data_IF_879239440043
#
_entry.id   IF_879239440043
#
_cell.length_a   1.000
_cell.length_b   1.000
_cell.length_c   1.000
_cell.angle_alpha   90.00
_cell.angle_beta   90.00
_cell.angle_gamma   90.00
#
_symmetry.space_group_name_H-M   'P 1'
#
loop_
_entity.id
_entity.type
_entity.pdbx_description
1 polymer ?
#
# COMPACT_ATOMS: atom_id res chain seq x y z
N UNK A 1 20.24 89.10 15.71
CA UNK A 1 19.55 87.97 14.53
C UNK A 1 20.61 86.78 14.78
N UNK A 2 21.00 85.52 15.60
CA UNK A 2 21.80 84.51 14.53
C UNK A 2 20.53 83.02 14.47
N UNK A 3 20.17 82.73 13.31
CA UNK A 3 19.50 81.44 12.64
C UNK A 3 20.88 80.22 13.15
N UNK A 4 20.34 79.43 14.45
CA UNK A 4 20.86 78.47 14.12
C UNK A 4 20.61 77.75 13.65
N UNK A 5 21.35 77.42 12.70
CA UNK A 5 21.09 76.49 11.49
C UNK A 5 21.54 75.21 11.54
N UNK A 6 22.66 75.22 12.59
CA UNK A 6 23.25 73.63 12.82
C UNK A 6 22.30 72.79 13.57
N UNK A 7 21.28 73.76 14.41
CA UNK A 7 20.05 72.70 15.32
C UNK A 7 19.33 71.98 14.42
N UNK A 8 18.77 72.65 14.05
CA UNK A 8 17.70 72.01 12.41
C UNK A 8 18.36 70.97 11.91
N UNK A 9 19.90 70.96 11.47
CA UNK A 9 20.20 70.06 10.39
C UNK A 9 20.67 68.75 11.32
N UNK A 10 20.89 69.04 12.64
CA UNK A 10 20.68 67.43 13.64
C UNK A 10 19.44 67.07 13.67
N UNK A 11 18.17 67.99 13.89
CA UNK A 11 16.94 67.31 13.81
C UNK A 11 16.49 66.31 12.40
N UNK A 12 17.15 67.46 11.54
CA UNK A 12 16.45 66.88 10.17
C UNK A 12 17.45 65.21 9.87
N UNK A 13 18.87 65.26 10.41
CA UNK A 13 19.26 63.80 10.11
C UNK A 13 18.45 62.95 10.78
N UNK A 14 18.42 62.79 12.16
CA UNK A 14 17.92 62.14 13.45
C UNK A 14 15.91 61.24 12.57
N UNK A 15 15.72 62.14 12.40
CA UNK A 15 14.14 62.34 11.29
C UNK A 15 15.05 60.93 9.94
N UNK A 16 15.70 61.42 9.82
CA UNK A 16 15.79 60.94 8.32
C UNK A 16 16.66 59.33 8.60
N UNK A 17 17.22 59.35 10.09
CA UNK A 17 17.55 58.18 10.37
C UNK A 17 16.38 57.30 11.36
N UNK A 18 16.01 57.82 11.71
CA UNK A 18 14.57 57.31 11.97
C UNK A 18 13.62 56.74 10.81
N UNK A 19 13.14 57.68 10.01
CA UNK A 19 12.84 57.21 8.99
C UNK A 19 13.44 55.72 7.80
N UNK A 20 14.61 55.61 7.79
CA UNK A 20 15.80 54.67 7.06
C UNK A 20 15.62 53.65 7.72
N UNK A 21 15.77 53.70 9.15
CA UNK A 21 15.52 52.46 10.07
C UNK A 21 14.15 51.96 10.02
N UNK A 22 13.25 52.44 10.22
CA UNK A 22 11.64 51.84 9.73
C UNK A 22 11.39 51.28 8.84
N UNK A 23 11.96 51.95 7.84
CA UNK A 23 12.17 51.14 6.16
C UNK A 23 12.85 50.08 6.26
N UNK A 24 13.93 50.52 6.71
CA UNK A 24 15.10 48.82 6.60
C UNK A 24 13.96 47.59 7.47
N UNK A 25 13.59 48.13 8.73
CA UNK A 25 13.54 47.27 9.63
C UNK A 25 11.77 47.01 8.26
N UNK A 26 11.29 47.20 7.94
CA UNK A 26 10.00 46.67 7.00
C UNK A 26 10.66 45.78 6.10
N UNK A 27 11.54 46.33 5.31
CA UNK A 27 12.29 44.99 3.92
C UNK A 27 12.43 44.08 5.00
N UNK A 28 13.48 44.10 6.18
CA UNK A 28 14.09 43.08 6.59
C UNK A 28 12.47 42.28 7.28
N UNK A 29 11.85 42.48 7.29
CA UNK A 29 10.20 41.62 8.23
C UNK A 29 9.82 41.23 6.91
N UNK A 30 9.97 41.73 5.55
CA UNK A 30 9.67 40.60 4.07
C UNK A 30 10.43 39.57 4.12
N UNK A 31 11.37 40.29 4.09
CA UNK A 31 12.59 39.08 3.43
C UNK A 31 12.18 37.68 4.88
N UNK A 32 12.51 38.37 6.00
CA UNK A 32 12.16 37.19 6.55
C UNK A 32 10.77 36.85 6.77
N UNK A 33 9.92 36.79 6.33
CA UNK A 33 8.62 36.28 5.81
C UNK A 33 8.83 35.39 4.92
N UNK A 34 9.52 35.93 3.89
CA UNK A 34 9.59 35.24 2.46
C UNK A 34 10.52 34.04 2.45
N UNK A 35 11.09 34.27 3.58
CA UNK A 35 12.31 32.80 3.76
C UNK A 35 11.51 31.90 4.93
N UNK A 36 10.13 32.14 5.87
CA UNK A 36 9.80 31.41 6.02
C UNK A 36 9.33 30.39 4.82
N UNK A 37 8.10 31.14 4.33
CA UNK A 37 7.13 30.78 3.31
C UNK A 37 8.33 29.81 2.35
N UNK A 38 9.30 30.07 1.88
CA UNK A 38 10.16 28.88 1.38
C UNK A 38 10.90 28.26 1.72
N UNK A 39 10.87 28.26 3.13
CA UNK A 39 11.29 27.24 4.00
C UNK A 39 10.07 26.19 3.96
N UNK A 40 8.97 26.41 4.08
CA UNK A 40 7.89 25.79 4.61
C UNK A 40 7.38 25.04 3.11
N UNK A 41 7.83 25.37 2.07
CA UNK A 41 7.50 25.29 0.51
C UNK A 41 8.22 23.75 0.84
N UNK A 42 9.66 24.09 1.06
CA UNK A 42 10.41 23.24 0.52
C UNK A 42 10.05 22.07 1.61
N UNK A 43 10.22 22.09 2.59
CA UNK A 43 9.30 21.06 3.32
C UNK A 43 8.59 20.77 3.02
N UNK A 44 7.35 21.04 2.82
CA UNK A 44 6.08 20.50 1.65
C UNK A 44 6.53 19.58 0.84
N UNK A 45 8.11 20.01 0.02
CA UNK A 45 8.26 19.32 -1.10
C UNK A 45 9.49 17.75 -0.99
N UNK A 46 9.74 18.30 0.29
CA UNK A 46 10.69 16.82 0.39
C UNK A 46 9.86 16.04 1.50
N UNK A 47 8.50 16.41 1.87
CA UNK A 47 7.51 15.38 2.51
C UNK A 47 6.71 14.98 1.98
N UNK A 48 6.16 15.25 0.55
CA UNK A 48 6.30 14.47 -1.04
C UNK A 48 7.06 13.82 -1.48
N UNK A 49 8.05 14.17 -1.79
CA UNK A 49 9.48 13.27 -2.11
C UNK A 49 9.51 11.67 -1.16
N UNK A 50 9.68 12.40 -0.17
CA UNK A 50 9.34 11.52 0.98
C UNK A 50 8.32 9.82 0.98
N UNK A 51 7.17 10.42 0.70
CA UNK A 51 5.80 9.96 -0.07
C UNK A 51 6.10 8.53 -0.71
N UNK A 52 6.75 9.54 -2.03
CA UNK A 52 6.91 8.71 -2.96
C UNK A 52 8.23 7.97 -3.37
N UNK A 53 9.00 8.54 -2.54
CA UNK A 53 9.78 7.35 -1.96
C UNK A 53 9.62 6.38 -1.17
N UNK A 54 9.17 5.80 -0.21
CA UNK A 54 8.34 5.30 0.71
C UNK A 54 7.02 4.20 -0.36
N UNK A 55 6.52 5.14 -1.47
CA UNK A 55 5.50 4.09 -1.91
C UNK A 55 6.51 3.19 -2.92
N UNK A 56 7.29 4.09 -3.76
CA UNK A 56 8.14 3.02 -4.97
C UNK A 56 9.03 1.79 -4.00
N UNK A 57 9.17 1.85 -2.30
CA UNK A 57 10.03 1.34 -1.59
C UNK A 57 8.81 0.00 -1.57
N UNK A 58 7.69 0.51 -1.18
CA UNK A 58 6.46 -0.81 -1.15
C UNK A 58 6.54 -1.62 -2.37
N UNK A 59 5.99 -0.86 -3.57
CA UNK A 59 6.33 -1.70 -4.73
C UNK A 59 7.19 -2.43 -5.22
N UNK A 60 8.39 -1.83 -4.91
CA UNK A 60 9.86 -2.44 -5.12
C UNK A 60 9.53 -3.98 -4.37
N UNK A 61 9.34 -3.97 -2.55
CA UNK A 61 9.09 -5.16 -2.35
C UNK A 61 8.05 -5.76 -1.93
N UNK A 62 6.91 -5.74 -2.65
CA UNK A 62 5.86 -6.42 -3.43
C UNK A 62 6.47 -6.96 -5.15
N UNK A 63 7.00 -6.45 -5.57
CA UNK A 63 7.98 -7.14 -6.87
C UNK A 63 9.34 -7.98 -6.33
N UNK A 64 9.35 -7.56 -5.26
CA UNK A 64 10.63 -8.65 -4.85
C UNK A 64 10.43 -10.04 -3.86
N UNK A 65 9.43 -9.60 -3.34
CA UNK A 65 8.70 -10.90 -2.46
C UNK A 65 7.60 -11.59 -3.22
N UNK A 66 6.86 -10.95 -4.06
CA UNK A 66 5.56 -11.32 -4.55
C UNK A 66 4.31 -10.81 -3.74
N UNK A 67 3.66 -11.01 -4.44
CA UNK A 67 2.25 -10.24 -4.36
C UNK A 67 1.48 -10.74 -3.18
N UNK A 68 1.95 -11.49 -2.28
CA UNK A 68 1.45 -11.27 -0.66
C UNK A 68 2.35 -11.11 0.35
N UNK A 69 3.06 -10.28 -0.15
CA UNK A 69 4.03 -9.47 0.72
C UNK A 69 3.11 -8.23 1.36
N UNK A 70 2.70 -8.85 2.95
CA UNK A 70 2.63 -8.06 4.15
C UNK A 70 3.98 -7.11 4.70
N UNK A 71 4.16 -6.08 4.00
CA UNK A 71 5.59 -5.34 4.77
C UNK A 71 5.22 -3.76 5.29
N UNK A 72 5.57 -3.36 6.40
CA UNK A 72 5.10 -2.02 7.25
C UNK A 72 6.57 -1.79 7.62
N UNK A 73 6.65 -0.07 7.42
CA UNK A 73 8.01 0.61 7.66
C UNK A 73 7.21 1.49 8.58
N UNK A 74 7.29 1.27 10.06
CA UNK A 74 6.66 1.81 11.04
C UNK A 74 7.86 2.92 11.20
N UNK A 75 7.08 4.61 11.96
CA UNK A 75 8.25 5.58 12.34
C UNK A 75 8.24 4.91 13.86
N UNK A 76 7.94 3.65 14.27
CA UNK A 76 8.51 4.00 15.58
C UNK A 76 9.66 2.62 16.07
N UNK A 77 10.19 1.57 14.89
CA UNK A 77 11.07 0.47 15.08
C UNK A 77 11.54 0.11 13.91
N UNK A 78 13.10 0.78 14.00
CA UNK A 78 14.67 0.65 13.73
C UNK A 78 14.44 0.42 12.20
N UNK A 79 16.00 1.45 11.62
CA UNK A 79 16.46 1.45 10.94
C UNK A 79 16.17 1.93 9.29
N UNK A 80 15.13 2.11 8.76
CA UNK A 80 15.12 2.21 7.48
C UNK A 80 13.96 3.28 7.44
N UNK A 81 13.72 4.41 8.38
CA UNK A 81 12.42 4.76 8.14
C UNK A 81 13.23 6.40 8.13
N UNK A 82 14.34 6.97 7.74
CA UNK A 82 14.67 7.74 8.24
C UNK A 82 16.20 8.19 6.65
N UNK A 83 15.58 9.39 6.28
CA UNK A 83 16.22 10.03 4.80
C UNK A 83 16.53 11.23 4.88
N UNK A 84 17.93 11.76 4.08
CA UNK A 84 18.30 12.53 4.45
C UNK A 84 19.48 13.28 5.76
N UNK A 85 19.01 12.02 6.82
CA UNK A 85 20.14 12.03 7.85
C UNK A 85 21.54 12.06 6.98
N UNK A 86 22.11 12.63 8.44
CA UNK A 86 24.04 12.22 8.73
C UNK A 86 23.81 11.18 8.95
N UNK A 87 22.92 10.63 10.10
CA UNK A 87 23.08 9.14 10.88
C UNK A 87 21.71 8.45 10.88
N UNK A 88 21.37 8.11 9.49
CA UNK A 88 20.36 7.31 9.30
C UNK A 88 19.89 6.09 10.13
N UNK A 89 20.95 5.70 10.85
CA UNK A 89 20.33 4.55 11.68
C UNK A 89 21.00 4.92 13.23
N UNK A 90 20.77 6.11 13.81
CA UNK A 90 20.72 6.56 14.76
C UNK A 90 19.44 7.83 15.16
N UNK A 91 18.60 7.26 15.93
CA UNK A 91 17.30 8.24 15.75
C UNK A 91 17.85 9.00 16.97
N UNK A 92 18.49 9.01 17.67
CA UNK A 92 18.78 9.77 19.20
C UNK A 92 19.36 10.88 18.18
N UNK A 93 20.09 10.86 16.82
CA UNK A 93 20.62 11.92 16.17
C UNK A 93 19.49 12.76 15.39
N UNK A 94 18.39 12.68 15.49
CA UNK A 94 17.42 12.55 14.23
C UNK A 94 17.14 14.79 14.60
N UNK A 95 17.01 15.14 13.50
CA UNK A 95 16.51 16.55 13.25
C UNK A 95 15.40 16.44 12.80
N UNK A 96 14.04 16.79 13.54
CA UNK A 96 12.65 17.00 12.87
C UNK A 96 12.48 17.56 11.39
N UNK A 97 13.52 18.77 11.61
CA UNK A 97 13.25 20.05 10.93
C UNK A 97 14.62 19.79 9.31
N UNK A 98 14.87 18.83 9.33
CA UNK A 98 16.21 18.29 8.55
C UNK A 98 15.70 16.95 8.11
N UNK A 99 15.70 16.23 8.94
CA UNK A 99 15.71 14.83 8.62
C UNK A 99 13.96 14.44 8.33
N UNK A 100 14.13 13.48 6.95
CA UNK A 100 13.02 13.06 6.47
C UNK A 100 12.77 11.61 6.75
N UNK A 101 11.58 11.21 7.85
CA UNK A 101 10.71 10.40 8.30
C UNK A 101 9.83 9.81 6.69
N UNK A 102 10.14 8.57 6.73
CA UNK A 102 9.31 7.91 5.80
C UNK A 102 8.77 6.68 6.36
N UNK A 103 7.37 6.20 5.93
CA UNK A 103 6.55 4.78 6.44
C UNK A 103 6.03 4.22 5.12
N UNK A 104 5.42 3.24 5.08
CA UNK A 104 4.35 2.86 4.52
C UNK A 104 4.00 1.84 5.01
N UNK A 105 2.33 1.13 4.46
CA UNK A 105 1.85 0.68 5.57
C UNK A 105 1.31 -0.30 3.82
N UNK A 106 1.28 -1.69 4.17
CA UNK A 106 0.41 -2.16 3.13
C UNK A 106 -0.73 -2.85 3.47
N UNK A 107 -1.83 -2.88 3.25
CA UNK A 107 -3.13 -3.94 4.27
C UNK A 107 -3.38 -5.13 3.86
N UNK A 108 -2.98 -5.79 2.74
CA UNK A 108 -3.20 -7.17 2.14
C UNK A 108 -3.32 -8.07 2.80
N UNK A 109 -2.45 -8.55 4.08
CA UNK A 109 -3.45 -9.08 5.10
C UNK A 109 -4.68 -9.28 5.67
N UNK A 110 -5.20 -9.87 6.18
CA UNK A 110 -6.42 -9.94 6.28
C UNK A 110 -7.36 -11.62 6.67
N UNK A 111 -8.18 -11.46 7.40
CA UNK A 111 -8.54 -12.91 8.00
C UNK A 111 -10.32 -12.88 7.38
N UNK A 112 -10.89 -11.57 6.60
CA UNK A 112 -12.04 -11.64 6.40
C UNK A 112 -11.67 -10.48 5.13
N UNK A 113 -12.33 -11.22 4.39
CA UNK A 113 -12.93 -10.42 2.96
C UNK A 113 -14.22 -10.24 2.36
N UNK A 114 -14.56 -9.06 2.27
CA UNK A 114 -15.53 -8.95 0.79
C UNK A 114 -15.53 -8.46 -0.53
N UNK A 115 -15.63 -9.18 -1.21
CA UNK A 115 -15.54 -8.41 -2.62
C UNK A 115 -16.57 -8.93 -3.46
N UNK A 116 -16.54 -7.70 -4.84
CA UNK A 116 -17.76 -7.70 -5.60
C UNK A 116 -17.10 -7.95 -7.01
N UNK A 117 -17.57 -9.38 -7.38
CA UNK A 117 -17.63 -9.69 -8.72
C UNK A 117 -18.45 -8.99 -10.03
N UNK A 118 -17.92 -7.92 -10.77
CA UNK A 118 -18.38 -7.75 -12.05
C UNK A 118 -19.17 -8.96 -12.67
N UNK A 119 -20.22 -8.60 -14.40
CA UNK A 119 -20.51 -9.90 -15.05
C UNK A 119 -19.18 -9.69 -15.99
N UNK A 120 -18.78 -11.33 -16.55
CA UNK A 120 -17.66 -11.75 -17.10
C UNK A 120 -16.60 -11.16 -16.26
N UNK A 121 -16.21 -10.79 -15.25
CA UNK A 121 -14.98 -10.48 -14.33
C UNK A 121 -14.46 -11.84 -13.71
N UNK A 122 -13.15 -11.49 -13.28
CA UNK A 122 -12.64 -12.01 -12.51
C UNK A 122 -11.59 -11.71 -11.04
N UNK A 123 -11.48 -12.86 -9.98
CA UNK A 123 -10.46 -12.08 -9.00
C UNK A 123 -9.75 -13.25 -8.64
N UNK A 124 -8.45 -12.54 -8.38
CA UNK A 124 -7.47 -13.65 -8.35
C UNK A 124 -6.98 -13.54 -6.68
N UNK A 125 -7.35 -14.63 -5.71
CA UNK A 125 -6.87 -14.26 -3.99
C UNK A 125 -5.98 -15.16 -3.92
N UNK A 126 -4.49 -14.68 -3.25
CA UNK A 126 -3.53 -15.36 -2.79
C UNK A 126 -4.05 -16.13 -1.67
N UNK A 127 -3.92 -17.38 -1.29
CA UNK A 127 -4.52 -18.02 -0.33
C UNK A 127 -3.27 -18.18 0.84
N UNK A 128 -2.50 -17.26 1.03
CA UNK A 128 -1.26 -17.08 1.54
C UNK A 128 -0.87 -15.45 1.62
N UNK A 129 0.19 -15.44 2.45
CA UNK A 129 0.85 -13.82 2.87
C UNK A 129 2.19 -14.72 2.68
N UNK A 130 2.83 -13.24 2.82
CA UNK A 130 4.38 -13.54 2.76
C UNK A 130 5.32 -12.12 3.64
N UNK A 131 5.68 -12.94 5.17
CA UNK A 131 6.72 -11.81 5.80
C UNK A 131 7.80 -11.75 5.70
N UNK A 132 8.54 -10.95 6.67
CA UNK A 132 10.23 -11.05 6.50
C UNK A 132 10.44 -12.74 7.14
N UNK A 133 9.58 -13.62 7.35
CA UNK A 133 10.29 -14.60 7.98
C UNK A 133 10.33 -15.81 6.98
N UNK A 134 8.79 -15.48 6.09
CA UNK A 134 8.57 -16.58 4.62
C UNK A 134 6.80 -16.28 4.51
N UNK A 135 6.41 -17.31 3.91
CA UNK A 135 5.24 -17.79 3.36
C UNK A 135 5.07 -18.27 4.22
N UNK A 136 3.16 -17.78 4.69
CA UNK A 136 2.61 -18.58 5.45
C UNK A 136 0.66 -18.58 4.90
N UNK A 137 0.67 -19.79 4.51
CA UNK A 137 -0.72 -20.27 3.80
C UNK A 137 -1.60 -20.73 4.77
N UNK A 138 -2.73 -20.46 4.10
CA UNK A 138 -4.23 -20.38 5.06
C UNK A 138 -4.14 -22.41 4.88
N UNK A 139 -5.47 -22.91 6.04
CA UNK A 139 -5.33 -24.56 5.82
C UNK A 139 -6.65 -25.05 5.75
N UNK A 140 -7.43 -23.77 5.82
CA UNK A 140 -9.11 -23.89 5.57
C UNK A 140 -9.25 -22.47 5.60
N UNK A 141 -10.98 -22.07 4.88
CA UNK A 141 -11.36 -21.35 4.60
C UNK A 141 -13.01 -21.12 4.67
N UNK A 142 -14.03 -20.49 4.79
CA UNK A 142 -15.05 -20.60 4.97
C UNK A 142 -15.32 -19.60 3.78
N UNK A 143 -16.06 -19.53 2.48
CA UNK A 143 -16.87 -18.94 1.43
C UNK A 143 -18.55 -18.95 1.23
N UNK A 144 -19.00 -17.39 1.33
CA UNK A 144 -20.18 -17.61 1.22
C UNK A 144 -20.34 -16.80 -0.18
N UNK A 145 -21.43 -16.64 -0.71
CA UNK A 145 -21.96 -15.96 -1.65
C UNK A 145 -23.05 -14.76 -0.80
N UNK A 146 -23.00 -13.85 -1.06
CA UNK A 146 -23.75 -12.50 0.21
C UNK A 146 -25.17 -12.43 -0.89
N UNK A 147 -24.94 -12.36 -1.95
CA UNK A 147 -25.86 -11.59 -3.33
C UNK A 147 -24.84 -11.90 -4.43
N UNK A 148 -26.60 -12.28 -5.43
CA UNK A 148 -25.91 -13.10 -6.98
C UNK A 148 -26.18 -14.52 -6.86
N UNK A 149 -26.43 -15.30 -8.38
CA UNK A 149 -26.36 -16.00 -8.51
C UNK A 149 -25.55 -16.71 -8.53
N UNK A 150 -25.55 -18.06 -7.61
CA UNK A 150 -24.19 -19.20 -7.54
C UNK A 150 -23.66 -19.78 -8.52
N UNK A 151 -24.96 -20.05 -8.86
CA UNK A 151 -24.77 -21.19 -10.02
C UNK A 151 -23.82 -20.34 -11.62
N UNK A 152 -23.68 -18.84 -11.51
CA UNK A 152 -22.96 -18.16 -12.09
C UNK A 152 -21.45 -18.42 -12.07
N UNK A 153 -20.88 -18.25 -10.42
CA UNK A 153 -19.93 -18.23 -10.23
C UNK A 153 -18.86 -19.41 -10.40
N UNK A 154 -17.97 -19.57 -11.28
CA UNK A 154 -17.34 -20.61 -11.62
C UNK A 154 -15.52 -20.10 -10.57
N UNK A 155 -15.44 -21.26 -10.09
CA UNK A 155 -13.80 -21.23 -9.15
C UNK A 155 -12.94 -22.06 -9.37
N UNK A 156 -11.59 -21.55 -8.90
CA UNK A 156 -10.79 -22.61 -9.45
C UNK A 156 -9.25 -22.53 -8.16
N UNK A 157 -9.33 -23.51 -7.88
CA UNK A 157 -8.19 -22.90 -6.68
C UNK A 157 -6.37 -23.66 -7.72
N UNK A 158 -5.44 -23.21 -7.87
CA UNK A 158 -4.17 -23.43 -8.18
C UNK A 158 -3.54 -23.40 -7.34
N UNK A 159 -2.54 -25.03 -7.50
CA UNK A 159 -1.45 -25.39 -6.70
C UNK A 159 -0.18 -25.42 -7.58
N UNK A 160 1.00 -25.99 -6.91
CA UNK A 160 1.81 -25.74 -7.84
C UNK A 160 2.07 -26.63 -9.09
N UNK A 161 1.11 -28.03 -8.57
CA UNK A 161 1.39 -29.47 -9.34
C UNK A 161 -0.24 -29.75 -10.05
N UNK A 162 -1.14 -29.21 -8.98
CA UNK A 162 -2.17 -29.77 -9.58
C UNK A 162 -3.47 -28.50 -9.32
N UNK A 163 -5.00 -28.00 -9.93
CA UNK A 163 -6.00 -27.39 -9.73
C UNK A 163 -7.19 -27.98 -8.98
N UNK A 164 -7.96 -27.38 -8.29
CA UNK A 164 -9.03 -28.08 -8.16
C UNK A 164 -9.84 -26.98 -8.57
N UNK A 165 -11.13 -27.45 -9.17
CA UNK A 165 -12.14 -26.43 -9.68
C UNK A 165 -13.53 -26.87 -9.35
N UNK A 166 -14.62 -26.07 -9.55
CA UNK A 166 -16.11 -26.05 -8.98
C UNK A 166 -16.55 -25.02 -9.70
N UNK A 167 -18.09 -25.19 -9.00
CA UNK A 167 -19.28 -24.24 -9.39
C UNK A 167 -20.17 -23.90 -8.34
N UNK A 168 -20.37 -22.36 -8.26
CA UNK A 168 -21.08 -22.57 -6.68
C UNK A 168 -20.57 -22.56 -5.51
N UNK A 169 -20.95 -23.26 -4.39
CA UNK A 169 -19.98 -23.48 -3.23
C UNK A 169 -18.93 -23.77 -3.58
N UNK A 170 -18.10 -23.51 -2.79
CA UNK A 170 -16.77 -23.53 -2.57
C UNK A 170 -16.55 -24.47 -1.15
N UNK A 171 -16.96 -26.22 -1.56
CA UNK A 171 -16.54 -27.04 -0.37
C UNK A 171 -15.51 -28.04 -0.40
N UNK A 172 -16.44 -29.20 -1.71
CA UNK A 172 -15.47 -29.97 -2.69
C UNK A 172 -15.79 -29.83 -4.21
N UNK A 173 -14.21 -30.12 -5.02
CA UNK A 173 -14.19 -30.16 -6.35
C UNK A 173 -13.84 -30.93 -7.04
N UNK A 174 -13.35 -30.55 -7.91
CA UNK A 174 -12.57 -32.06 -9.45
C UNK A 174 -11.40 -31.46 -8.98
N UNK A 175 -10.33 -32.19 -8.41
CA UNK A 175 -8.76 -32.34 -8.81
C UNK A 175 -8.35 -32.83 -9.56
N UNK A 176 -7.64 -31.80 -10.97
CA UNK A 176 -7.08 -32.06 -11.88
C UNK A 176 -5.82 -32.38 -11.57
N UNK A 177 -5.19 -34.04 -12.00
CA UNK A 177 -3.54 -34.09 -11.63
C UNK A 177 -3.13 -34.54 -13.14
N UNK A 178 -2.32 -33.54 -13.90
CA UNK A 178 -1.38 -33.83 -14.96
C UNK A 178 -0.37 -34.79 -14.55
N UNK A 179 -0.24 -36.09 -14.93
CA UNK A 179 0.75 -36.80 -14.62
C UNK A 179 1.70 -37.36 -15.91
N UNK A 180 2.77 -37.72 -16.06
CA UNK A 180 3.76 -38.47 -16.70
C UNK A 180 3.06 -39.53 -17.71
N UNK A 181 1.84 -40.03 -17.02
CA UNK A 181 1.43 -41.38 -17.49
C UNK A 181 -0.28 -40.93 -18.19
N UNK A 182 -0.61 -39.47 -18.04
CA UNK A 182 -2.44 -39.48 -17.82
C UNK A 182 -2.41 -38.28 -17.20
N UNK A 183 -4.24 -37.39 -17.57
CA UNK A 183 -5.08 -36.61 -16.77
C UNK A 183 -5.98 -38.01 -15.88
N UNK A 184 -5.95 -37.59 -15.08
CA UNK A 184 -6.61 -37.88 -13.75
C UNK A 184 -7.55 -36.88 -13.72
N UNK A 185 -9.27 -37.04 -13.41
CA UNK A 185 -9.66 -36.00 -12.49
C UNK A 185 -11.05 -37.10 -11.41
N UNK A 186 -10.39 -36.65 -10.19
CA UNK A 186 -10.97 -37.04 -8.86
C UNK A 186 -11.84 -36.12 -7.95
N UNK A 187 -12.71 -36.30 -7.25
CA UNK A 187 -13.01 -35.54 -6.30
C UNK A 187 -12.47 -35.11 -4.95
N UNK A 188 -12.73 -34.08 -4.74
CA UNK A 188 -11.24 -34.23 -3.39
C UNK A 188 -12.58 -32.66 -2.50
N UNK A 189 -11.94 -33.13 -1.33
CA UNK A 189 -12.23 -31.72 -0.75
C UNK A 189 -11.17 -30.40 -0.55
N UNK A 190 -11.47 -29.77 -0.46
CA UNK A 190 -10.65 -28.32 -0.33
C UNK A 190 -9.49 -28.02 0.56
N UNK A 191 -10.20 -28.80 1.83
CA UNK A 191 -8.84 -28.73 3.03
C UNK A 191 -7.92 -29.21 2.96
N UNK A 192 -8.24 -31.08 2.31
CA UNK A 192 -7.26 -31.69 1.57
C UNK A 192 -6.38 -31.36 0.82
N UNK A 193 -7.07 -30.68 0.14
CA UNK A 193 -6.34 -30.02 -1.18
C UNK A 193 -4.98 -29.02 -0.81
N UNK A 194 -5.83 -28.11 0.40
CA UNK A 194 -4.37 -26.89 0.63
C UNK A 194 -3.67 -27.73 1.06
N UNK A 195 -3.61 -28.18 1.96
CA UNK A 195 -2.48 -29.44 2.96
C UNK A 195 -1.41 -29.38 2.01
N UNK A 196 -1.62 -30.10 0.43
CA UNK A 196 -0.93 -30.82 -0.24
C UNK A 196 -0.05 -29.42 -1.53
N UNK A 197 -0.45 -28.33 -1.22
CA UNK A 197 -0.02 -27.45 -2.21
C UNK A 197 0.42 -25.90 -1.15
N UNK A 198 1.74 -25.80 -1.46
CA UNK A 198 2.62 -24.53 -0.75
C UNK A 198 1.98 -23.33 -1.08
N UNK A 199 2.05 -23.31 -2.10
CA UNK A 199 1.31 -21.70 -2.68
C UNK A 199 -0.34 -22.16 -3.34
N UNK A 200 -1.48 -21.58 -2.96
CA UNK A 200 -2.79 -21.46 -3.74
C UNK A 200 -2.84 -20.56 -4.06
N UNK A 201 -3.61 -19.90 -5.08
CA UNK A 201 -4.21 -19.13 -5.59
C UNK A 201 -5.86 -19.67 -6.08
N UNK A 202 -6.62 -19.26 -5.32
CA UNK A 202 -7.95 -18.94 -5.82
C UNK A 202 -8.82 -17.80 -6.78
N UNK A 203 -8.99 -18.55 -8.12
CA UNK A 203 -9.88 -17.67 -8.49
C UNK A 203 -11.16 -18.41 -8.73
N UNK A 204 -12.02 -17.22 -9.05
CA UNK A 204 -13.35 -16.58 -9.04
C UNK A 204 -13.36 -16.06 -10.12
N UNK A 205 -14.71 -16.20 -11.03
CA UNK A 205 -14.80 -15.99 -12.36
C UNK A 205 -16.42 -15.72 -12.47
N UNK A 206 -17.30 -14.94 -12.72
CA UNK A 206 -18.39 -14.44 -12.80
C UNK A 206 -19.04 -14.69 -14.89
N UNK A 207 -19.91 -16.16 -14.79
CA UNK A 207 -20.05 -16.29 -16.02
C UNK A 207 -21.00 -15.93 -15.99
N UNK A 208 -21.96 -15.48 -14.98
CA UNK A 208 -22.79 -13.87 -15.47
C UNK A 208 -22.22 -13.15 -16.57
N UNK A 209 -23.55 -12.69 -16.81
CA UNK A 209 -23.81 -11.52 -18.00
C UNK A 209 -24.47 -9.91 -17.62
N UNK A 210 -24.87 -10.05 -16.91
CA UNK A 210 -26.26 -9.14 -15.90
C UNK A 210 -25.79 -8.58 -14.61
N UNK A 211 -25.49 -10.01 -13.65
CA UNK A 211 -26.27 -9.88 -11.95
C UNK A 211 -24.36 -9.76 -11.71
N UNK A 212 -24.12 -9.04 -10.79
CA UNK A 212 -23.01 -8.68 -10.13
C UNK A 212 -22.74 -9.87 -8.98
N UNK A 213 -22.44 -10.90 -8.37
CA UNK A 213 -21.78 -11.40 -7.49
C UNK A 213 -20.93 -10.99 -6.62
N UNK A 214 -21.66 -10.50 -4.83
CA UNK A 214 -20.92 -10.32 -3.59
C UNK A 214 -21.01 -11.82 -2.85
N UNK A 215 -19.23 -11.75 -2.57
CA UNK A 215 -19.49 -12.87 -1.65
C UNK A 215 -18.13 -12.47 -0.68
N UNK A 216 -18.25 -13.21 0.11
CA UNK A 216 -17.11 -13.26 1.96
C UNK A 216 -16.21 -14.46 1.74
N UNK A 217 -15.05 -14.21 1.59
CA UNK A 217 -13.95 -14.78 2.48
C UNK A 217 -13.86 -15.02 3.98
N UNK A 218 -13.64 -16.01 4.72
CA UNK A 218 -13.38 -15.71 5.99
C UNK A 218 -12.44 -16.94 6.48
N UNK A 219 -11.33 -16.84 7.09
CA UNK A 219 -10.77 -17.94 8.06
C UNK A 219 -11.64 -18.33 8.38
N UNK A 220 -11.45 -19.60 9.30
CA UNK A 220 -11.90 -20.67 10.00
C UNK A 220 -11.15 -20.49 11.83
N UNK A 221 -9.68 -19.88 11.69
CA UNK A 221 -8.77 -19.09 12.62
C UNK A 221 -8.51 -17.87 12.28
N UNK A 222 -8.33 -17.22 13.91
CA UNK A 222 -8.29 -16.03 14.28
C UNK A 222 -6.61 -15.66 13.44
N UNK A 223 -5.74 -16.70 13.53
CA UNK A 223 -4.36 -16.91 13.53
C UNK A 223 -3.78 -16.91 11.80
N UNK A 224 -5.12 -17.01 11.32
CA UNK A 224 -4.69 -17.79 9.45
C UNK A 224 -4.93 -16.16 9.01
N UNK A 225 -4.60 -16.36 7.66
CA UNK A 225 -4.44 -14.63 7.04
C UNK A 225 -4.39 -15.15 5.29
N UNK A 226 -4.74 -14.30 4.37
CA UNK A 226 -4.49 -14.46 3.29
C UNK A 226 -4.34 -13.15 3.05
N UNK A 227 -4.19 -13.00 1.16
CA UNK A 227 -3.99 -11.54 0.15
C UNK A 227 -5.03 -10.96 -0.09
N UNK A 228 -6.18 -10.22 0.37
CA UNK A 228 -7.38 -9.76 -0.57
C UNK A 228 -6.27 -9.25 -2.30
N UNK A 229 -7.41 -9.58 -2.95
CA UNK A 229 -7.09 -9.39 -4.60
C UNK A 229 -6.56 -8.15 -4.86
N UNK A 230 -7.01 -6.70 -3.78
CA UNK A 230 -6.86 -4.98 -4.24
C UNK A 230 -6.01 -4.55 -2.72
N UNK A 231 -4.56 -4.31 -3.29
CA UNK A 231 -4.22 -4.15 -1.77
C UNK A 231 -4.31 -2.40 -1.77
N UNK A 232 -4.26 -1.91 -0.96
CA UNK A 232 -4.03 -0.72 -0.59
C UNK A 232 -2.76 -0.11 0.42
N UNK A 233 -2.06 0.37 -0.67
CA UNK A 233 -0.65 1.44 -0.03
C UNK A 233 -0.56 2.60 0.77
N UNK A 234 -0.83 2.91 1.80
CA UNK A 234 -0.72 4.12 2.41
C UNK A 234 1.13 4.43 2.96
N UNK A 235 1.45 5.56 2.28
CA UNK A 235 2.96 5.70 1.76
C UNK A 235 3.46 7.20 2.49
N UNK A 236 3.58 7.24 3.43
CA UNK A 236 4.17 8.94 4.30
C UNK A 236 5.58 9.51 4.07
N UNK A 237 5.44 10.43 3.98
CA UNK A 237 6.65 12.00 4.20
C UNK A 237 6.60 12.76 5.03
N UNK A 238 7.33 12.71 6.49
CA UNK A 238 7.17 13.30 7.19
C UNK A 238 8.66 14.04 7.41
N UNK A 239 8.36 15.66 7.76
CA UNK A 239 9.87 16.70 7.86
C UNK A 239 9.11 17.79 8.39
N UNK A 240 9.72 18.08 9.86
CA UNK A 240 8.95 19.17 11.07
C UNK A 240 7.69 19.09 11.35
N UNK A 241 6.81 20.00 10.59
CA UNK A 241 4.99 20.03 10.56
C UNK A 241 4.54 19.49 9.89
N UNK A 242 5.29 18.74 8.56
CA UNK A 242 4.80 18.80 7.10
C UNK A 242 4.48 17.20 7.55
N UNK A 243 3.41 16.60 6.90
CA UNK A 243 3.10 15.67 6.80
C UNK A 243 2.73 14.91 5.28
N UNK A 244 3.13 14.77 4.55
CA UNK A 244 2.18 14.03 3.44
C UNK A 244 2.41 12.38 3.43
N UNK A 245 0.90 12.13 2.32
CA UNK A 245 0.00 11.18 2.51
C UNK A 245 -0.24 10.80 0.86
N UNK A 246 0.32 9.54 0.61
CA UNK A 246 -0.28 8.91 -0.72
C UNK A 246 -0.97 7.70 -0.50
N UNK A 247 -2.07 7.57 -1.57
CA UNK A 247 -2.39 6.23 -1.16
C UNK A 247 -2.81 6.08 -2.78
N UNK A 248 -2.24 4.47 -2.72
CA UNK A 248 -2.29 3.85 -4.61
C UNK A 248 -2.87 2.52 -3.98
N UNK A 249 -3.74 2.26 -4.49
CA UNK A 249 -4.54 0.77 -4.70
C UNK A 249 -3.61 0.12 -5.65
N UNK A 250 -3.28 -1.04 -5.64
CA UNK A 250 -3.11 -2.23 -6.63
C UNK A 250 -3.79 -3.22 -6.91
N UNK A 251 -4.08 -3.84 -8.23
CA UNK A 251 -4.44 -4.84 -8.18
C UNK A 251 -3.83 -5.90 -8.33
N UNK A 252 -3.98 -6.84 -7.77
CA UNK A 252 -3.19 -8.11 -7.35
C UNK A 252 -3.46 -9.07 -8.98
N UNK A 253 -4.50 -8.72 -9.27
CA UNK A 253 -5.55 -9.71 -10.34
C UNK A 253 -4.63 -9.14 -11.47
N UNK A 254 -4.92 -8.04 -12.23
CA UNK A 254 -3.54 -7.68 -13.50
C UNK A 254 -2.78 -8.62 -13.65
N UNK A 255 -1.38 -8.25 -12.25
CA UNK A 255 -0.62 -9.29 -12.59
C UNK A 255 -0.13 -10.96 -12.25
N UNK A 256 -1.56 -11.67 -12.08
CA UNK A 256 -1.87 -12.99 -12.43
C UNK A 256 -2.98 -12.90 -13.26
N UNK A 257 -2.72 -12.05 -14.66
CA UNK A 257 -3.61 -12.69 -15.20
C UNK A 257 -3.40 -13.67 -16.35
N UNK A 258 -2.64 -14.37 -15.84
CA UNK A 258 -2.52 -15.89 -16.80
C UNK A 258 -3.01 -16.59 -16.63
N UNK A 259 -3.08 -16.90 -14.72
CA UNK A 259 -4.00 -17.71 -14.06
C UNK A 259 -5.33 -17.65 -14.62
N UNK A 260 -6.14 -16.81 -15.14
CA UNK A 260 -7.40 -16.73 -15.72
C UNK A 260 -7.80 -18.16 -16.89
N UNK A 261 -6.63 -18.07 -17.44
CA UNK A 261 -6.59 -19.09 -18.86
C UNK A 261 -6.39 -20.69 -17.70
N UNK A 262 -6.20 -21.12 -16.52
CA UNK A 262 -6.33 -22.04 -15.63
C UNK A 262 -7.93 -22.82 -15.66
N UNK A 263 -8.93 -21.54 -15.62
CA UNK A 263 -10.05 -22.37 -15.59
C UNK A 263 -10.77 -22.38 -16.76
N UNK A 264 -9.90 -22.20 -17.63
CA UNK A 264 -10.42 -22.98 -19.31
C UNK A 264 -9.54 -24.06 -19.52
N UNK A 265 -8.26 -24.58 -18.99
CA UNK A 265 -7.39 -25.27 -18.93
C UNK A 265 -7.89 -26.88 -18.95
N UNK A 266 -8.03 -27.48 -20.42
CA UNK A 266 -8.55 -29.09 -20.01
C UNK A 266 -7.15 -29.79 -20.19
#
# INVERSE_FOLDING_TARGET
>A
MIKSKNGYSVIVSLLLIGFIMVLSIGILRLILNEMKINRAMGDYLKSYAGAESSQELALLNIKKFGYGYDGFIYNSVNDKSVLLSTNPLNKSLYHPKKDLLVSYLNDGKVNNYEGGLLPLSYDIIPLFYIDDIGEKKITDFDFSIISGDSSKLSWNIIGNNSGISGIGDISSGYEKISNSSGFSIDIKDIDDFLNYSDTNYLVLFNSGNSDNIIYRINTNSSTEFFTKPRLNIISSGEIGDYKQNLNTVVDNTEFLNILKYSIYSN
#
